data_IF_893412102307
#
_entry.id   IF_893412102307
#
_cell.length_a   1.000
_cell.length_b   1.000
_cell.length_c   1.000
_cell.angle_alpha   90.00
_cell.angle_beta   90.00
_cell.angle_gamma   90.00
#
_symmetry.space_group_name_H-M   'P 1'
#
loop_
_entity.id
_entity.type
_entity.pdbx_description
1 polymer ?
#
# COMPACT_ATOMS: atom_id res chain seq x y z
N UNK A 1 -2.52 17.20 -7.73
CA UNK A 1 -2.08 16.16 -7.89
C UNK A 1 -2.54 15.47 -9.72
N UNK A 2 -3.12 16.33 -10.06
CA UNK A 2 -3.48 16.06 -11.82
C UNK A 2 -2.20 16.21 -12.53
N UNK A 3 -0.92 16.65 -12.32
CA UNK A 3 0.31 16.77 -12.78
C UNK A 3 1.09 15.24 -12.55
N UNK A 4 0.63 14.92 -11.36
CA UNK A 4 1.49 13.39 -10.80
C UNK A 4 0.95 12.41 -11.63
N UNK A 5 -0.36 12.55 -11.56
CA UNK A 5 -1.04 11.00 -12.55
C UNK A 5 -0.93 11.48 -13.94
N UNK A 6 -0.75 12.02 -14.73
CA UNK A 6 -0.72 12.13 -15.53
C UNK A 6 0.73 12.13 -16.79
N UNK A 7 1.82 11.80 -15.26
CA UNK A 7 2.97 11.30 -15.81
C UNK A 7 3.00 9.80 -15.39
N UNK A 8 2.34 9.93 -14.09
CA UNK A 8 2.60 7.94 -13.59
C UNK A 8 1.15 7.81 -13.26
N UNK A 9 0.81 6.17 -13.65
CA UNK A 9 -0.67 5.76 -13.67
C UNK A 9 -1.07 5.34 -12.14
N UNK A 10 0.01 5.66 -11.13
CA UNK A 10 -0.30 5.15 -9.81
C UNK A 10 1.11 5.96 -8.91
N UNK A 11 0.58 6.01 -7.76
CA UNK A 11 1.95 6.24 -6.68
C UNK A 11 2.18 4.47 -5.68
N UNK A 12 3.43 5.02 -5.47
CA UNK A 12 3.61 3.94 -4.43
C UNK A 12 4.19 4.72 -2.86
N UNK A 13 3.51 3.77 -2.06
CA UNK A 13 3.21 4.30 -0.65
C UNK A 13 4.15 3.27 0.16
N UNK A 14 5.59 3.92 1.52
CA UNK A 14 5.70 2.86 2.07
C UNK A 14 5.82 3.47 3.53
N UNK A 15 5.56 2.63 4.20
CA UNK A 15 5.43 3.20 6.13
C UNK A 15 6.42 1.83 7.15
N UNK A 16 7.17 2.54 7.60
CA UNK A 16 8.03 1.85 8.75
C UNK A 16 7.42 2.10 10.04
N UNK A 17 6.72 1.07 10.61
CA UNK A 17 6.31 1.74 12.22
C UNK A 17 4.45 2.34 11.70
N UNK A 18 3.52 1.33 10.97
CA UNK A 18 2.73 1.69 10.32
C UNK A 18 1.64 1.52 11.24
N UNK A 19 2.37 0.60 12.23
CA UNK A 19 0.71 0.53 13.64
C UNK A 19 -0.59 -0.16 12.90
N UNK A 20 -1.79 0.62 13.09
CA UNK A 20 -2.98 -0.02 12.52
C UNK A 20 -3.00 0.27 10.99
N UNK A 21 -1.87 0.73 10.36
CA UNK A 21 -2.31 1.63 8.73
C UNK A 21 -3.15 3.14 8.59
N UNK A 22 -2.82 3.40 10.01
CA UNK A 22 -4.39 4.80 9.91
C UNK A 22 -3.18 5.83 8.75
N UNK A 23 -2.51 6.27 9.15
CA UNK A 23 -1.54 7.02 8.10
C UNK A 23 -1.68 6.87 6.55
N UNK A 24 -2.16 5.38 5.97
CA UNK A 24 -2.25 5.00 4.39
C UNK A 24 -3.16 5.02 4.35
N UNK A 25 -4.54 5.03 5.25
CA UNK A 25 -5.64 5.07 5.27
C UNK A 25 -6.47 6.56 4.79
N UNK A 26 -5.41 7.64 5.72
CA UNK A 26 -5.64 9.05 5.72
C UNK A 26 -5.02 9.39 4.15
N UNK A 27 -3.99 8.45 3.80
CA UNK A 27 -3.38 9.22 2.04
C UNK A 27 -4.60 8.47 1.28
N UNK A 28 -5.09 7.28 1.25
CA UNK A 28 -6.21 6.71 0.26
C UNK A 28 -7.69 7.85 0.34
N UNK A 29 -7.93 8.22 1.78
CA UNK A 29 -8.92 8.99 1.98
C UNK A 29 -8.94 10.57 1.51
N UNK A 30 -7.91 11.17 1.43
CA UNK A 30 -7.62 12.35 0.30
C UNK A 30 -6.96 11.78 -0.65
N UNK A 31 -6.75 10.73 -1.23
CA UNK A 31 -6.65 10.49 -2.77
C UNK A 31 -8.52 10.26 -3.36
N UNK A 32 -9.17 9.97 -2.66
CA UNK A 32 -10.49 9.52 -2.87
C UNK A 32 -11.27 10.84 -3.16
N UNK A 33 -10.94 11.36 -1.87
CA UNK A 33 -11.54 12.82 -1.83
C UNK A 33 -11.22 13.98 -3.24
N UNK A 34 -10.19 13.64 -2.94
CA UNK A 34 -9.54 14.55 -4.51
C UNK A 34 -10.06 13.80 -6.13
N UNK A 35 -11.23 12.82 -6.49
CA UNK A 35 -11.61 12.49 -7.17
C UNK A 35 -10.39 11.14 -8.05
N UNK A 36 -9.35 10.90 -7.67
CA UNK A 36 -8.79 9.55 -7.70
C UNK A 36 -8.96 8.77 -7.03
N UNK A 37 -9.17 7.22 -7.61
CA UNK A 37 -9.62 5.60 -7.31
C UNK A 37 -8.21 5.26 -6.47
N UNK A 38 -8.38 5.48 -5.16
CA UNK A 38 -7.03 5.29 -4.27
C UNK A 38 -6.53 3.52 -4.55
N UNK A 39 -7.76 2.26 -4.70
CA UNK A 39 -7.51 1.06 -4.86
C UNK A 39 -6.77 0.64 -6.53
N UNK A 40 -6.88 2.07 -7.37
CA UNK A 40 -6.33 1.63 -8.84
C UNK A 40 -4.83 2.84 -8.79
N UNK A 41 -4.86 3.97 -7.98
CA UNK A 41 -3.86 4.64 -7.78
C UNK A 41 -3.24 4.86 -6.82
N UNK A 42 -3.00 3.84 -5.79
CA UNK A 42 -1.93 3.87 -5.29
C UNK A 42 -1.99 2.54 -4.88
N UNK A 43 -0.92 2.11 -4.10
CA UNK A 43 -0.04 0.56 -4.18
C UNK A 43 0.81 0.79 -2.79
N UNK A 44 0.45 0.06 -1.47
CA UNK A 44 1.06 0.24 -0.32
C UNK A 44 1.91 -0.88 0.33
N UNK A 45 3.12 -0.16 0.52
CA UNK A 45 4.49 -1.41 1.25
C UNK A 45 4.35 -0.57 2.64
N UNK A 46 3.89 -1.59 3.71
CA UNK A 46 4.06 -0.82 5.42
C UNK A 46 4.44 -2.17 5.93
N UNK A 47 5.06 -1.90 7.23
CA UNK A 47 5.82 -2.58 7.75
C UNK A 47 5.66 -2.31 9.32
N UNK A 48 5.28 -3.38 10.62
CA UNK A 48 5.25 -3.40 11.81
C UNK A 48 6.30 -4.03 12.28
N UNK A 49 6.82 -3.99 13.42
CA UNK A 49 7.51 -4.75 13.98
C UNK A 49 6.72 -5.80 15.05
N UNK A 50 5.54 -5.24 15.17
CA UNK A 50 4.16 -6.01 16.34
C UNK A 50 3.33 -6.54 15.36
N UNK A 51 3.27 -7.81 15.81
CA UNK A 51 2.06 -8.77 14.79
C UNK A 51 0.89 -8.39 15.14
N UNK A 52 0.71 -8.07 15.85
CA UNK A 52 -0.86 -7.45 16.36
C UNK A 52 -1.12 -6.09 15.73
N UNK A 53 -0.03 -5.20 15.71
CA UNK A 53 -0.64 -4.13 15.06
C UNK A 53 -0.67 -4.30 13.29
N UNK A 54 0.63 -4.68 13.14
CA UNK A 54 0.23 -5.48 11.62
C UNK A 54 -0.69 -6.41 11.12
N UNK A 55 -1.31 -7.33 12.15
CA UNK A 55 -2.48 -7.75 11.92
C UNK A 55 -4.07 -7.01 11.50
N UNK A 56 -3.90 -5.60 12.39
CA UNK A 56 -5.15 -5.13 12.37
C UNK A 56 -4.72 -3.69 10.93
N UNK A 57 -3.58 -3.26 10.68
CA UNK A 57 -3.38 -3.03 9.49
C UNK A 57 -3.53 -3.68 8.10
N UNK A 58 -3.74 -5.21 8.12
CA UNK A 58 -4.17 -5.66 7.11
C UNK A 58 -5.74 -5.79 6.84
N UNK A 59 -6.40 -5.85 7.94
CA UNK A 59 -8.24 -6.21 8.13
C UNK A 59 -8.37 -4.82 7.73
N UNK A 60 -8.00 -3.41 7.78
CA UNK A 60 -8.00 -2.27 7.82
C UNK A 60 -7.82 -1.90 6.25
N UNK A 61 -7.20 -2.26 5.63
CA UNK A 61 -6.63 -1.74 4.24
C UNK A 61 -6.97 -2.80 3.45
N UNK A 62 -7.24 -4.07 4.30
CA UNK A 62 -8.25 -4.76 3.07
C UNK A 62 -9.95 -4.51 3.40
N UNK A 63 -10.15 -3.89 4.35
CA UNK A 63 -11.89 -3.49 4.32
C UNK A 63 -12.07 -2.71 3.71
N UNK A 64 -10.79 -1.23 3.38
CA UNK A 64 -11.07 -0.11 2.45
C UNK A 64 -10.23 -0.14 1.38
N UNK A 65 -9.93 -1.19 0.74
CA UNK A 65 -9.73 -1.88 -0.51
C UNK A 65 -8.74 -0.81 -1.10
N UNK A 66 -7.38 -1.08 0.12
CA UNK A 66 -6.48 -0.28 -0.85
C UNK A 66 -5.22 -1.33 -1.12
N UNK A 67 -4.98 -1.15 -1.87
CA UNK A 67 -4.09 -2.45 -2.11
C UNK A 67 -2.51 -2.33 -1.82
N UNK A 68 -2.05 -3.29 -1.15
CA UNK A 68 -0.81 -3.38 -1.16
C UNK A 68 -0.11 -4.64 -0.58
N UNK A 69 1.17 -4.54 0.14
CA UNK A 69 1.45 -6.22 1.22
C UNK A 69 1.78 -5.07 2.54
N UNK A 70 1.15 -5.65 3.97
CA UNK A 70 1.73 -5.50 4.93
C UNK A 70 2.83 -6.76 5.85
N UNK A 71 4.00 -6.22 6.13
CA UNK A 71 5.19 -6.64 6.60
C UNK A 71 5.01 -6.95 8.17
N UNK A 72 5.25 -7.83 9.14
CA UNK A 72 5.62 -8.20 9.77
C UNK A 72 7.10 -8.34 10.07
N UNK A 73 7.93 -7.71 10.49
CA UNK A 73 9.75 -7.01 10.67
C UNK A 73 10.38 -6.47 11.29
N UNK A 74 10.96 -6.05 11.23
CA UNK A 74 11.68 -5.10 11.34
C UNK A 74 12.61 -4.29 10.52
N UNK A 75 11.68 -2.72 10.29
CA UNK A 75 12.68 -2.16 9.07
C UNK A 75 13.31 -1.75 9.26
N UNK A 76 14.30 -1.76 10.56
CA UNK A 76 15.59 -1.44 11.03
C UNK A 76 16.93 -2.62 10.45
N UNK A 77 16.41 -3.37 10.06
CA UNK A 77 17.16 -4.36 9.73
C UNK A 77 16.62 -5.41 8.08
N UNK A 78 15.66 -4.38 7.66
CA UNK A 78 15.46 -5.39 6.57
C UNK A 78 14.60 -6.25 6.73
N UNK A 79 14.09 -6.55 7.94
CA UNK A 79 13.78 -7.87 7.80
C UNK A 79 12.71 -8.08 7.54
N UNK A 80 11.88 -9.21 6.79
CA UNK A 80 10.36 -9.23 6.27
C UNK A 80 9.90 -10.56 7.01
N UNK A 81 9.54 -10.83 7.92
CA UNK A 81 9.28 -12.04 8.93
C UNK A 81 8.03 -13.10 8.31
N UNK A 82 7.24 -11.87 8.33
CA UNK A 82 6.37 -12.56 7.20
C UNK A 82 5.45 -11.17 6.57
N UNK A 83 5.01 -11.41 5.30
CA UNK A 83 4.50 -10.78 4.32
C UNK A 83 3.04 -11.17 3.90
N UNK A 84 1.81 -10.35 4.12
CA UNK A 84 0.49 -10.16 3.72
C UNK A 84 -0.03 -9.08 2.72
N UNK A 85 -0.32 -10.13 1.80
CA UNK A 85 -0.64 -9.52 0.74
C UNK A 85 -2.58 -9.27 0.85
N UNK A 86 -2.67 -7.32 0.65
CA UNK A 86 -4.19 -7.54 0.54
C UNK A 86 -5.08 -8.26 -0.16
N UNK A 87 -6.03 -8.05 -0.50
CA UNK A 87 -7.18 -8.50 -1.57
C UNK A 87 -7.01 -7.42 -2.60
N UNK A 88 -7.22 -6.21 -2.28
CA UNK A 88 -6.64 -5.39 -3.51
C UNK A 88 -5.45 -5.51 -3.91
N UNK A 89 -4.43 -6.41 -3.51
CA UNK A 89 -3.41 -6.38 -4.42
C UNK A 89 -3.24 -7.21 -5.65
N UNK A 90 -4.40 -8.22 -4.82
CA UNK A 90 -4.96 -9.23 -6.38
C UNK A 90 -5.86 -8.84 -7.59
N UNK A 91 -6.71 -8.26 -6.43
CA UNK A 91 -7.79 -7.91 -7.73
C UNK A 91 -7.29 -6.57 -8.23
N UNK A 92 -6.43 -5.96 -8.28
CA UNK A 92 -5.65 -5.01 -8.56
C UNK A 92 -4.69 -5.27 -10.10
N UNK A 93 -4.90 -6.97 -10.05
CA UNK A 93 -3.32 -7.37 -11.13
C UNK A 93 -1.91 -6.88 -10.56
N UNK A 94 -1.99 -6.26 -9.03
CA UNK A 94 -0.47 -5.31 -9.18
C UNK A 94 0.94 -6.33 -9.00
N UNK A 95 0.97 -7.44 -9.03
CA UNK A 95 2.38 -7.75 -9.66
C UNK A 95 2.59 -7.46 -11.15
N UNK A 96 1.41 -7.40 -12.08
CA UNK A 96 1.64 -7.24 -13.45
C UNK A 96 2.07 -5.67 -13.70
N UNK A 97 1.10 -4.97 -12.69
CA UNK A 97 1.19 -3.71 -13.15
C UNK A 97 2.72 -3.16 -12.69
N UNK A 98 3.13 -3.42 -11.51
CA UNK A 98 4.58 -3.50 -11.05
C UNK A 98 5.95 -3.75 -12.19
N UNK A 99 5.63 -4.74 -12.60
CA UNK A 99 6.65 -5.71 -13.83
C UNK A 99 6.33 -4.06 -14.93
N UNK A 100 5.13 -3.78 -15.58
CA UNK A 100 5.51 -2.81 -16.67
C UNK A 100 5.58 -1.25 -15.84
N UNK A 101 5.51 -1.12 -14.89
CA UNK A 101 6.07 0.15 -14.45
C UNK A 101 7.33 0.27 -14.25
N UNK A 102 8.08 -0.75 -13.85
CA UNK A 102 9.70 -0.80 -14.22
C UNK A 102 10.15 -0.74 -15.32
N UNK A 103 9.38 -1.08 -16.42
CA UNK A 103 9.96 -1.53 -17.76
C UNK A 103 10.39 -0.01 -18.17
N UNK A 104 9.44 0.98 -17.71
CA UNK A 104 9.63 2.34 -18.17
C UNK A 104 10.17 3.64 -17.31
N UNK A 105 10.76 2.96 -16.33
CA UNK A 105 11.62 3.86 -15.63
C UNK A 105 13.25 3.74 -16.12
#
# INVERSE_FOLDING_TARGET
MDRLFQARPFITLSESACGAGCMVLAVADVLNQAGYVSHRQLLVSVTDVGPLAAGIAYIQLSLCGVAGEVVIGNSLHNERRRVLYTPGHYLGNWPFRLKHALVHE
#
